data_IF_660736020590
#
_entry.id   IF_660736020590
#
_cell.length_a   1.000
_cell.length_b   1.000
_cell.length_c   1.000
_cell.angle_alpha   90.00
_cell.angle_beta   90.00
_cell.angle_gamma   90.00
#
_symmetry.space_group_name_H-M   'P 1'
#
loop_
_entity.id
_entity.type
_entity.pdbx_description
1 polymer ?
#
# COMPACT_ATOMS: atom_id res chain seq x y z
N UNK A 1 -53.69 37.89 -20.34
CA UNK A 1 -52.98 39.02 -19.37
C UNK A 1 -51.74 39.31 -20.24
N UNK A 2 -52.28 40.86 -20.78
CA UNK A 2 -52.23 42.17 -20.14
C UNK A 2 -50.58 42.20 -19.62
N UNK A 3 -50.09 43.12 -20.07
CA UNK A 3 -50.00 44.63 -20.73
C UNK A 3 -48.44 44.88 -21.57
N UNK A 4 -48.88 46.12 -22.48
CA UNK A 4 -48.90 47.40 -22.62
C UNK A 4 -47.95 47.71 -21.88
N UNK A 5 -47.35 48.75 -22.84
CA UNK A 5 -46.96 50.29 -22.65
C UNK A 5 -45.62 50.69 -24.15
N UNK A 6 -46.09 51.09 -25.25
CA UNK A 6 -45.80 52.75 -25.02
C UNK A 6 -44.87 53.60 -24.71
N UNK A 7 -44.17 54.24 -25.85
CA UNK A 7 -45.15 55.68 -26.18
C UNK A 7 -43.78 55.74 -27.26
N UNK A 8 -44.44 56.46 -28.59
CA UNK A 8 -44.21 57.68 -29.93
C UNK A 8 -42.83 58.40 -30.18
N UNK A 9 -42.48 58.76 -31.10
CA UNK A 9 -43.51 59.89 -31.59
C UNK A 9 -42.24 60.02 -33.28
N UNK A 10 -42.85 60.04 -34.46
CA UNK A 10 -42.79 61.22 -35.60
C UNK A 10 -41.38 61.85 -35.94
N UNK A 11 -41.15 61.90 -37.33
CA UNK A 11 -41.86 62.73 -38.27
C UNK A 11 -40.80 62.67 -39.67
N UNK A 12 -41.46 61.96 -40.56
CA UNK A 12 -41.75 63.14 -41.53
C UNK A 12 -40.42 63.45 -42.42
N UNK A 13 -40.56 63.33 -43.79
CA UNK A 13 -40.30 64.05 -44.68
C UNK A 13 -40.66 63.27 -46.04
N UNK A 14 -41.70 63.24 -46.90
CA UNK A 14 -41.16 63.01 -48.27
C UNK A 14 -40.64 63.64 -48.83
N UNK A 15 -41.09 63.77 -50.60
CA UNK A 15 -40.18 64.73 -52.20
C UNK A 15 -38.87 64.83 -51.61
N UNK A 16 -38.06 63.51 -52.83
CA UNK A 16 -37.24 64.03 -53.93
C UNK A 16 -37.30 63.21 -55.10
N UNK A 17 -38.52 63.01 -55.67
CA UNK A 17 -38.70 62.25 -56.96
C UNK A 17 -38.15 63.29 -57.62
N UNK A 18 -37.08 63.50 -59.06
CA UNK A 18 -36.29 63.77 -60.02
C UNK A 18 -35.56 64.43 -59.88
N UNK A 19 -34.55 63.44 -60.33
CA UNK A 19 -33.29 63.41 -60.93
C UNK A 19 -32.56 62.15 -61.16
N UNK A 20 -33.13 60.80 -61.64
CA UNK A 20 -32.63 60.17 -62.32
C UNK A 20 -32.40 61.20 -63.67
N UNK A 21 -31.03 61.11 -64.70
CA UNK A 21 -31.22 59.91 -65.74
C UNK A 21 -29.66 59.76 -66.42
N UNK A 22 -28.66 60.82 -65.38
CA UNK A 22 -27.45 60.68 -66.86
C UNK A 22 -26.29 60.61 -66.18
N UNK A 23 -25.75 60.35 -64.47
CA UNK A 23 -24.70 59.39 -64.00
C UNK A 23 -24.61 58.23 -63.57
N UNK A 24 -25.82 57.10 -63.88
CA UNK A 24 -25.82 55.85 -63.55
C UNK A 24 -25.24 55.11 -64.87
N UNK A 25 -24.94 55.15 -65.64
CA UNK A 25 -24.20 54.29 -66.67
C UNK A 25 -22.91 53.99 -66.65
N UNK A 26 -22.08 54.74 -66.17
CA UNK A 26 -20.83 54.65 -66.16
C UNK A 26 -19.97 53.44 -64.65
N UNK A 27 -20.44 53.63 -63.52
CA UNK A 27 -20.49 53.19 -62.96
C UNK A 27 -20.70 51.59 -62.68
N UNK A 28 -21.49 51.05 -63.72
CA UNK A 28 -22.04 49.78 -64.11
C UNK A 28 -20.35 48.89 -64.78
N UNK A 29 -19.87 49.85 -65.76
CA UNK A 29 -18.87 48.97 -66.10
C UNK A 29 -17.26 49.18 -65.38
N UNK A 30 -17.03 49.26 -64.20
CA UNK A 30 -15.84 49.47 -63.38
C UNK A 30 -15.84 47.98 -62.14
N UNK A 31 -17.20 47.55 -62.54
CA UNK A 31 -17.69 46.30 -61.06
C UNK A 31 -16.45 44.91 -61.74
N UNK A 32 -16.69 44.62 -62.82
CA UNK A 32 -16.07 43.42 -63.50
C UNK A 32 -14.82 43.67 -63.49
N UNK A 33 -13.54 44.22 -62.72
CA UNK A 33 -12.31 44.29 -62.82
C UNK A 33 -11.81 42.97 -61.04
N UNK A 34 -12.27 42.64 -60.43
CA UNK A 34 -12.13 41.97 -59.34
C UNK A 34 -13.50 40.48 -59.15
N UNK A 35 -13.25 40.19 -60.22
CA UNK A 35 -13.39 38.31 -59.85
C UNK A 35 -12.24 37.81 -59.27
N UNK A 36 -11.66 37.56 -58.58
CA UNK A 36 -10.40 36.50 -58.01
C UNK A 36 -10.42 35.38 -59.47
N UNK A 37 -9.84 35.13 -60.04
CA UNK A 37 -9.68 34.52 -60.79
C UNK A 37 -10.27 33.04 -60.81
N UNK A 38 -11.03 32.70 -61.64
CA UNK A 38 -11.39 31.21 -61.61
C UNK A 38 -10.35 29.90 -62.39
N UNK A 39 -9.04 30.45 -61.76
CA UNK A 39 -7.69 29.64 -62.05
C UNK A 39 -6.96 29.45 -60.94
N UNK A 40 -7.40 28.66 -60.23
CA UNK A 40 -6.71 28.40 -59.15
C UNK A 40 -5.55 27.02 -59.62
N UNK A 41 -4.51 27.33 -59.06
CA UNK A 41 -3.44 26.04 -59.44
C UNK A 41 -3.54 24.90 -59.15
N UNK A 42 -3.35 24.20 -59.89
CA UNK A 42 -2.94 22.66 -59.81
C UNK A 42 -3.28 21.96 -57.93
N UNK A 43 -1.94 22.32 -57.81
CA UNK A 43 -1.76 22.63 -56.16
C UNK A 43 -2.53 22.87 -55.31
N UNK A 44 -3.04 24.38 -55.28
CA UNK A 44 -3.98 24.77 -54.46
C UNK A 44 -5.17 24.34 -54.61
N UNK A 45 -6.22 24.00 -56.05
CA UNK A 45 -6.74 23.11 -55.60
C UNK A 45 -6.67 21.33 -55.37
N UNK A 46 -5.70 20.78 -55.20
CA UNK A 46 -5.06 19.73 -54.82
C UNK A 46 -5.21 19.50 -53.03
N UNK A 47 -4.53 20.98 -52.60
CA UNK A 47 -4.27 21.19 -50.91
C UNK A 47 -5.68 21.45 -50.90
N UNK A 48 -6.71 22.34 -51.27
CA UNK A 48 -8.33 22.40 -51.09
C UNK A 48 -8.80 21.13 -51.11
N UNK A 49 -8.84 20.18 -52.39
CA UNK A 49 -9.81 19.06 -52.33
C UNK A 49 -9.75 17.99 -50.95
N UNK A 50 -8.27 18.01 -50.67
CA UNK A 50 -7.71 17.44 -49.03
C UNK A 50 -8.61 17.46 -48.27
N UNK A 51 -9.13 18.74 -47.82
CA UNK A 51 -9.75 19.19 -46.68
C UNK A 51 -11.46 18.90 -47.05
N UNK A 52 -11.74 18.74 -48.20
CA UNK A 52 -12.85 17.94 -48.82
C UNK A 52 -13.17 16.74 -48.39
N UNK A 53 -12.07 15.99 -48.65
CA UNK A 53 -12.08 14.23 -49.30
C UNK A 53 -12.23 14.04 -47.51
N UNK A 54 -11.35 14.32 -46.96
CA UNK A 54 -10.86 13.35 -45.58
C UNK A 54 -11.91 12.63 -45.11
N UNK A 55 -12.22 11.27 -44.66
CA UNK A 55 -13.07 10.32 -43.80
C UNK A 55 -13.36 10.77 -42.72
N UNK A 56 -12.22 11.70 -41.59
CA UNK A 56 -12.17 11.73 -40.52
C UNK A 56 -12.21 13.49 -40.10
N UNK A 57 -13.15 13.79 -39.02
CA UNK A 57 -13.31 15.11 -38.68
C UNK A 57 -11.92 15.58 -38.19
N UNK A 58 -10.60 15.01 -37.97
CA UNK A 58 -9.36 15.06 -37.33
C UNK A 58 -8.33 15.36 -38.68
N UNK A 59 -8.43 14.36 -39.07
CA UNK A 59 -7.74 14.37 -41.02
C UNK A 59 -8.42 15.74 -41.79
N UNK A 60 -9.57 16.27 -41.25
CA UNK A 60 -10.29 17.29 -42.48
C UNK A 60 -9.93 18.73 -41.74
N UNK A 61 -9.77 18.82 -40.40
CA UNK A 61 -9.36 19.89 -39.52
C UNK A 61 -7.12 20.03 -39.82
N UNK A 62 -6.95 18.91 -39.83
CA UNK A 62 -5.44 19.09 -40.27
C UNK A 62 -5.27 19.45 -41.68
N UNK A 63 -5.49 18.55 -42.90
CA UNK A 63 -5.58 19.26 -44.19
C UNK A 63 -5.87 20.83 -44.30
N UNK A 64 -7.58 20.86 -43.28
CA UNK A 64 -7.19 22.50 -43.53
C UNK A 64 -6.15 23.24 -43.12
N UNK A 65 -5.84 23.29 -42.05
CA UNK A 65 -4.74 23.59 -40.80
C UNK A 65 -3.42 23.86 -42.00
N UNK A 66 -2.93 22.67 -42.52
CA UNK A 66 -1.97 22.47 -43.50
C UNK A 66 -2.05 23.91 -44.99
N UNK A 67 -3.56 23.69 -45.51
CA UNK A 67 -3.81 24.48 -46.65
C UNK A 67 -3.63 25.91 -45.81
N UNK A 68 -3.99 26.37 -44.98
CA UNK A 68 -4.32 27.98 -44.88
C UNK A 68 -2.38 28.23 -44.44
N UNK A 69 -1.52 27.42 -44.19
CA UNK A 69 -0.06 27.22 -44.39
C UNK A 69 0.44 27.20 -45.62
N UNK A 70 0.23 26.24 -46.23
CA UNK A 70 0.77 26.64 -47.63
C UNK A 70 0.49 27.77 -48.43
N UNK A 71 -1.06 28.04 -48.22
CA UNK A 71 -1.92 29.00 -49.56
C UNK A 71 -2.38 30.20 -48.82
N UNK A 72 -1.99 30.98 -47.76
CA UNK A 72 -2.52 31.51 -46.92
C UNK A 72 -3.28 32.93 -47.51
N UNK A 73 -3.23 32.50 -48.65
CA UNK A 73 -3.38 33.87 -50.12
C UNK A 73 -4.19 33.12 -51.58
N UNK A 74 -4.14 31.75 -51.72
CA UNK A 74 -5.21 30.94 -51.83
C UNK A 74 -6.36 30.91 -52.11
N UNK A 75 -6.94 30.81 -53.28
CA UNK A 75 -8.61 30.86 -53.89
C UNK A 75 -9.37 30.22 -52.86
N UNK A 76 -9.04 29.06 -52.06
CA UNK A 76 -10.12 29.00 -51.63
C UNK A 76 -9.94 29.10 -49.70
N UNK A 77 -8.50 29.95 -49.46
CA UNK A 77 -8.53 30.81 -48.06
C UNK A 77 -9.58 31.35 -47.23
N UNK A 78 -10.57 31.66 -47.93
CA UNK A 78 -11.57 32.09 -47.08
C UNK A 78 -12.26 31.22 -46.75
N UNK A 79 -12.81 30.48 -46.92
CA UNK A 79 -13.47 29.48 -46.92
C UNK A 79 -12.85 28.05 -46.13
N UNK A 80 -11.49 27.84 -46.16
CA UNK A 80 -11.36 27.06 -45.59
C UNK A 80 -10.65 27.17 -43.93
N UNK A 81 -10.59 28.85 -44.13
CA UNK A 81 -10.78 29.70 -42.85
C UNK A 81 -11.93 29.50 -42.08
N UNK A 82 -13.15 30.19 -42.66
CA UNK A 82 -14.24 29.92 -41.90
C UNK A 82 -14.86 28.88 -41.27
N UNK A 83 -14.20 27.62 -42.36
CA UNK A 83 -14.40 26.22 -41.82
C UNK A 83 -13.52 26.09 -40.44
N UNK A 84 -12.29 26.50 -40.62
CA UNK A 84 -11.34 26.19 -39.34
C UNK A 84 -12.05 26.76 -37.78
N UNK A 85 -12.15 28.02 -38.36
CA UNK A 85 -12.53 29.07 -37.23
C UNK A 85 -13.58 28.43 -36.42
N UNK A 86 -14.64 27.65 -37.03
CA UNK A 86 -15.78 26.89 -36.52
C UNK A 86 -15.43 25.25 -35.78
N UNK A 87 -14.67 24.60 -36.35
CA UNK A 87 -14.26 23.16 -36.56
C UNK A 87 -13.63 23.33 -35.40
N UNK A 88 -12.42 23.89 -35.16
CA UNK A 88 -11.39 23.81 -33.87
C UNK A 88 -11.78 24.56 -32.81
N UNK A 89 -12.98 25.49 -32.23
CA UNK A 89 -13.16 25.24 -31.17
C UNK A 89 -13.87 23.83 -30.51
N UNK A 90 -14.87 23.28 -31.03
CA UNK A 90 -15.49 22.35 -31.26
C UNK A 90 -14.36 20.98 -30.77
N UNK A 91 -13.60 20.78 -31.75
CA UNK A 91 -12.56 20.06 -31.28
C UNK A 91 -11.76 20.00 -30.49
N UNK A 92 -11.41 21.44 -30.15
CA UNK A 92 -10.76 21.95 -28.71
C UNK A 92 -11.10 21.47 -27.30
N UNK A 93 -12.33 21.16 -27.52
CA UNK A 93 -13.93 21.48 -26.31
C UNK A 93 -13.65 19.86 -26.02
N UNK A 94 -13.78 19.02 -27.12
CA UNK A 94 -13.99 17.61 -26.95
C UNK A 94 -12.75 17.06 -26.25
N UNK A 95 -11.71 17.48 -26.28
CA UNK A 95 -10.09 17.01 -26.49
C UNK A 95 -9.48 17.65 -24.57
N UNK A 96 -9.78 18.81 -24.69
CA UNK A 96 -9.29 19.58 -23.32
C UNK A 96 -8.78 18.87 -22.09
N UNK A 97 -10.14 18.13 -21.92
CA UNK A 97 -10.16 17.26 -20.57
C UNK A 97 -9.55 16.19 -20.19
N UNK A 98 -8.66 15.87 -20.95
CA UNK A 98 -7.69 14.70 -20.82
C UNK A 98 -6.28 14.80 -21.43
N UNK A 99 -5.38 14.27 -20.67
CA UNK A 99 -3.64 14.29 -21.38
C UNK A 99 -4.04 14.13 -22.78
N UNK A 100 -4.22 12.56 -22.77
CA UNK A 100 -4.43 12.24 -24.32
C UNK A 100 -5.37 12.62 -25.46
N UNK A 101 -6.32 13.10 -24.83
CA UNK A 101 -6.85 14.43 -26.18
C UNK A 101 -5.96 15.44 -26.25
N UNK A 102 -4.96 16.23 -25.25
CA UNK A 102 -4.61 17.56 -25.16
C UNK A 102 -3.59 17.09 -26.50
N UNK A 103 -3.03 16.10 -26.12
CA UNK A 103 -1.76 15.78 -27.25
C UNK A 103 -2.49 15.38 -28.12
N UNK A 104 -3.41 15.06 -28.29
CA UNK A 104 -4.17 14.42 -29.70
C UNK A 104 -4.04 15.79 -30.73
N UNK A 105 -5.19 17.02 -29.75
CA UNK A 105 -5.31 17.85 -30.52
C UNK A 105 -4.04 18.78 -31.07
N UNK A 106 -2.99 18.89 -29.92
CA UNK A 106 -1.55 19.65 -30.22
C UNK A 106 -0.87 18.77 -31.76
N UNK A 107 -0.47 17.29 -31.72
CA UNK A 107 -0.35 16.20 -32.94
C UNK A 107 -1.50 16.99 -34.06
N UNK A 108 -2.67 17.06 -34.23
CA UNK A 108 -3.77 17.70 -35.41
C UNK A 108 -3.61 19.23 -35.55
N UNK A 109 -3.57 19.79 -34.83
CA UNK A 109 -3.12 21.20 -34.90
C UNK A 109 -2.20 21.75 -34.61
N UNK A 110 -0.87 21.50 -34.75
CA UNK A 110 0.54 22.38 -34.10
C UNK A 110 0.11 23.59 -34.06
N UNK A 111 -0.15 24.32 -34.80
CA UNK A 111 -0.52 25.86 -34.88
C UNK A 111 -1.51 26.51 -34.71
N UNK A 112 -2.47 25.44 -34.10
CA UNK A 112 -3.61 25.76 -33.78
C UNK A 112 -4.12 27.45 -32.87
N UNK A 113 -5.74 27.93 -32.91
CA UNK A 113 -5.64 29.10 -32.09
C UNK A 113 -5.97 28.61 -30.62
N UNK A 114 -6.11 27.40 -30.29
CA UNK A 114 -6.11 26.87 -28.90
C UNK A 114 -4.37 26.47 -28.55
N UNK A 115 -3.05 26.18 -29.04
CA UNK A 115 -2.32 25.43 -29.20
C UNK A 115 -1.36 26.27 -27.49
N UNK A 116 -1.22 27.46 -27.58
CA UNK A 116 -0.47 27.56 -25.92
C UNK A 116 -1.54 26.86 -24.54
N UNK A 117 -2.73 27.11 -24.50
CA UNK A 117 -3.59 26.62 -23.89
C UNK A 117 -3.77 25.30 -23.67
N UNK A 118 -3.93 24.69 -24.78
CA UNK A 118 -3.10 23.37 -24.74
C UNK A 118 -1.82 22.61 -24.45
N UNK A 119 -1.31 23.85 -24.62
CA UNK A 119 0.21 22.50 -24.19
C UNK A 119 0.03 23.38 -22.32
N UNK A 120 -0.26 24.27 -22.03
CA UNK A 120 -0.28 25.06 -20.48
C UNK A 120 -0.77 23.74 -19.92
N UNK A 121 -2.43 23.45 -20.38
CA UNK A 121 -3.72 22.71 -19.84
C UNK A 121 -3.00 20.89 -19.78
N UNK A 122 -1.90 20.38 -20.72
CA UNK A 122 -1.37 19.03 -20.61
C UNK A 122 -0.06 19.25 -19.74
N UNK A 123 0.43 20.29 -19.44
CA UNK A 123 1.75 20.44 -18.53
C UNK A 123 0.78 20.06 -16.83
N UNK A 124 -0.14 20.96 -17.45
CA UNK A 124 -1.01 20.98 -15.46
C UNK A 124 -1.40 19.45 -15.41
N UNK A 125 -2.38 18.79 -16.25
CA UNK A 125 -2.29 17.75 -15.90
C UNK A 125 -1.51 16.29 -15.52
N UNK A 126 -0.23 16.57 -16.14
CA UNK A 126 0.88 15.96 -16.26
C UNK A 126 1.29 15.98 -14.86
N UNK A 127 1.26 17.19 -14.47
CA UNK A 127 1.85 17.78 -13.25
C UNK A 127 0.92 16.59 -11.92
N UNK A 128 -0.55 16.92 -12.11
CA UNK A 128 -1.22 16.69 -11.49
C UNK A 128 -1.12 14.74 -10.91
N UNK A 129 -0.70 14.28 -12.20
CA UNK A 129 -0.98 12.66 -12.33
C UNK A 129 0.20 12.55 -11.72
N UNK A 130 1.36 13.30 -11.91
CA UNK A 130 3.11 12.94 -11.08
C UNK A 130 2.75 12.70 -9.52
N UNK A 131 2.03 14.22 -9.36
CA UNK A 131 1.99 14.35 -7.72
C UNK A 131 0.89 13.22 -7.08
N UNK A 132 0.39 12.31 -7.94
CA UNK A 132 -0.46 11.56 -7.16
C UNK A 132 0.17 10.21 -7.51
N UNK A 133 0.90 10.09 -8.51
CA UNK A 133 1.76 8.97 -8.45
C UNK A 133 2.37 8.53 -7.34
N UNK A 134 3.39 9.71 -6.69
CA UNK A 134 4.41 10.15 -5.76
C UNK A 134 3.85 9.92 -4.07
N UNK A 135 2.49 10.41 -4.31
CA UNK A 135 2.00 10.04 -3.39
C UNK A 135 1.46 8.71 -2.66
N UNK A 136 0.87 8.26 -3.78
CA UNK A 136 0.24 6.79 -3.99
C UNK A 136 1.93 5.97 -3.64
N UNK A 137 2.40 6.22 -4.27
CA UNK A 137 3.93 5.37 -3.69
C UNK A 137 4.71 5.17 -2.52
N UNK A 138 3.89 6.14 -1.80
CA UNK A 138 4.68 7.10 -0.19
C UNK A 138 3.76 6.29 0.33
N UNK A 139 2.60 6.32 0.30
CA UNK A 139 1.61 5.62 0.89
C UNK A 139 1.77 4.05 0.96
N UNK A 140 1.88 3.39 -0.16
CA UNK A 140 2.01 2.31 -0.09
C UNK A 140 3.36 1.59 0.32
N UNK A 141 4.54 2.45 0.35
CA UNK A 141 5.81 1.76 1.23
C UNK A 141 5.96 2.24 2.44
N UNK A 142 5.01 2.77 3.46
CA UNK A 142 4.48 3.08 4.79
C UNK A 142 3.77 2.64 4.91
N UNK A 143 2.65 1.79 4.24
CA UNK A 143 1.40 0.45 4.43
C UNK A 143 2.89 -0.38 4.56
N UNK A 144 3.34 -0.73 3.63
CA UNK A 144 4.21 -2.12 3.25
C UNK A 144 5.01 -2.17 5.22
N UNK A 145 5.82 -1.25 4.90
CA UNK A 145 7.02 -0.83 6.46
C UNK A 145 5.73 -1.06 7.76
N UNK A 146 4.55 -0.57 8.00
CA UNK A 146 4.08 -0.96 8.59
C UNK A 146 3.37 -2.56 8.88
N UNK A 147 3.41 -2.80 7.67
CA UNK A 147 2.47 -4.49 7.79
C UNK A 147 4.01 -5.24 8.34
N UNK A 148 5.15 -4.99 7.52
CA UNK A 148 6.70 -5.53 8.20
C UNK A 148 6.75 -5.94 10.11
N UNK A 149 6.37 -4.28 10.35
CA UNK A 149 6.60 -4.26 12.00
C UNK A 149 5.48 -4.95 12.50
N UNK A 150 4.23 -5.22 12.18
CA UNK A 150 3.43 -5.81 12.91
C UNK A 150 3.58 -7.11 12.56
N UNK A 151 4.07 -7.50 11.48
CA UNK A 151 4.34 -9.82 11.61
C UNK A 151 5.47 -9.69 12.62
N UNK A 152 6.81 -8.39 12.78
CA UNK A 152 7.95 -9.11 13.41
C UNK A 152 7.11 -8.82 14.92
N UNK A 153 6.43 -8.07 15.28
CA UNK A 153 5.46 -8.00 16.69
C UNK A 153 4.97 -9.55 16.80
N UNK A 154 4.30 -9.93 16.04
CA UNK A 154 3.32 -10.78 15.77
C UNK A 154 4.27 -12.14 16.25
N UNK A 155 5.29 -12.06 15.52
CA UNK A 155 6.36 -13.54 15.47
C UNK A 155 6.73 -13.79 17.11
N UNK A 156 6.89 -12.50 17.79
CA UNK A 156 7.51 -12.95 19.38
C UNK A 156 6.38 -13.54 19.95
N UNK A 157 5.05 -13.41 19.97
CA UNK A 157 4.22 -14.58 20.43
C UNK A 157 4.20 -16.30 19.74
N UNK A 158 3.84 -15.78 18.69
CA UNK A 158 3.91 -17.23 17.54
C UNK A 158 5.24 -18.14 18.27
N UNK A 159 6.18 -17.30 18.11
CA UNK A 159 7.58 -18.51 18.82
C UNK A 159 7.34 -19.04 19.96
N UNK A 160 7.02 -17.90 20.78
CA UNK A 160 6.79 -18.38 22.24
C UNK A 160 5.48 -19.84 22.18
N UNK A 161 4.34 -19.51 21.60
CA UNK A 161 2.96 -20.79 21.73
C UNK A 161 3.80 -21.61 20.64
N UNK A 162 4.37 -21.68 19.81
CA UNK A 162 5.27 -23.03 18.99
C UNK A 162 6.03 -23.74 19.59
N UNK A 163 7.34 -22.87 20.18
CA UNK A 163 7.51 -23.73 21.19
C UNK A 163 6.89 -24.64 22.20
N UNK A 164 5.84 -23.72 23.12
CA UNK A 164 5.15 -24.39 23.98
C UNK A 164 4.12 -25.73 23.37
N UNK A 165 3.47 -25.46 22.63
CA UNK A 165 3.10 -26.82 21.22
C UNK A 165 3.39 -27.72 20.91
N UNK A 166 4.87 -27.42 20.61
CA UNK A 166 5.77 -28.69 20.39
C UNK A 166 6.26 -29.56 21.90
N UNK A 167 6.12 -28.56 23.08
CA UNK A 167 6.55 -29.91 24.02
C UNK A 167 5.73 -30.10 24.85
N UNK A 168 4.59 -29.72 24.54
CA UNK A 168 3.49 -30.39 25.38
C UNK A 168 3.19 -31.47 24.40
N UNK A 169 3.39 -31.69 23.37
CA UNK A 169 3.10 -32.97 22.55
C UNK A 169 4.12 -33.91 23.31
N UNK A 170 3.06 -35.17 24.08
CA UNK A 170 3.89 -35.92 24.08
C UNK A 170 4.77 -37.03 23.25
N UNK A 171 4.45 -37.14 21.85
CA UNK A 171 5.81 -37.73 20.86
C UNK A 171 6.89 -36.49 20.97
N UNK A 172 7.08 -35.74 21.76
CA UNK A 172 8.29 -35.17 22.00
C UNK A 172 9.37 -35.91 22.89
N UNK A 173 8.67 -36.76 23.63
CA UNK A 173 9.14 -37.51 24.93
C UNK A 173 9.25 -38.81 25.27
N UNK A 174 10.06 -39.31 26.14
CA UNK A 174 10.74 -40.47 26.18
C UNK A 174 11.00 -41.52 25.43
N UNK A 175 11.97 -40.68 24.35
CA UNK A 175 12.47 -40.89 23.30
C UNK A 175 13.88 -39.98 23.33
N UNK A 176 15.07 -40.31 22.75
CA UNK A 176 16.26 -39.06 22.44
C UNK A 176 15.80 -37.72 21.60
N UNK A 177 16.13 -37.12 22.06
CA UNK A 177 15.66 -35.66 21.33
C UNK A 177 16.11 -35.61 19.65
N UNK A 178 17.47 -36.38 19.21
CA UNK A 178 17.66 -36.99 18.07
C UNK A 178 16.70 -37.74 17.12
N UNK A 179 15.82 -38.43 18.23
CA UNK A 179 14.89 -39.49 17.55
C UNK A 179 13.48 -39.13 17.46
N UNK A 180 13.01 -37.78 18.56
CA UNK A 180 11.83 -37.31 18.23
C UNK A 180 11.31 -36.63 17.03
N UNK A 181 9.71 -36.48 17.03
CA UNK A 181 8.89 -35.39 15.97
C UNK A 181 9.69 -34.85 14.99
N UNK A 182 9.80 -34.53 13.70
CA UNK A 182 10.43 -33.81 13.18
C UNK A 182 9.90 -32.13 13.19
N UNK A 183 8.83 -31.82 13.66
CA UNK A 183 8.40 -30.62 14.49
C UNK A 183 9.09 -30.11 15.83
N UNK A 184 10.11 -31.07 15.99
CA UNK A 184 10.72 -30.70 17.26
C UNK A 184 12.40 -30.83 16.71
N UNK A 185 12.92 -32.04 15.91
CA UNK A 185 14.12 -32.07 15.91
C UNK A 185 14.76 -30.64 14.79
N UNK A 186 13.72 -30.64 14.04
CA UNK A 186 14.03 -29.53 12.42
C UNK A 186 14.17 -28.11 13.36
N UNK A 187 13.27 -27.46 14.08
CA UNK A 187 13.08 -26.10 15.08
C UNK A 187 14.42 -26.31 15.55
N UNK A 188 14.53 -27.29 16.40
CA UNK A 188 15.25 -27.43 17.61
C UNK A 188 16.91 -28.01 17.60
N UNK A 189 16.59 -28.81 16.60
CA UNK A 189 18.61 -29.24 16.74
C UNK A 189 19.41 -29.11 14.91
N UNK A 190 18.27 -28.77 13.60
CA UNK A 190 19.09 -28.59 12.44
C UNK A 190 18.34 -26.77 12.04
N UNK A 191 18.06 -26.13 12.62
CA UNK A 191 17.87 -24.81 12.18
C UNK A 191 18.75 -23.88 13.20
N UNK A 192 18.94 -22.99 12.26
CA UNK A 192 20.02 -21.63 13.03
C UNK A 192 19.23 -20.99 13.84
N UNK A 193 19.93 -20.40 14.91
CA UNK A 193 21.63 -20.98 15.60
C UNK A 193 21.45 -22.61 15.99
N UNK A 194 22.37 -23.36 16.13
CA UNK A 194 22.09 -24.76 16.79
C UNK A 194 22.40 -24.59 18.26
N UNK A 195 21.66 -25.46 18.84
CA UNK A 195 21.47 -25.37 20.33
C UNK A 195 22.58 -25.42 20.87
N UNK A 196 23.15 -25.38 21.72
CA UNK A 196 24.30 -25.64 22.64
C UNK A 196 24.25 -25.92 24.10
N UNK A 197 24.98 -27.44 23.87
CA UNK A 197 24.64 -28.44 24.65
C UNK A 197 26.01 -28.29 25.76
N UNK A 198 25.82 -28.61 27.32
CA UNK A 198 26.57 -28.52 28.40
C UNK A 198 25.90 -29.71 29.54
N UNK A 199 26.92 -30.20 30.24
CA UNK A 199 26.70 -31.28 31.23
C UNK A 199 25.41 -30.62 32.58
N UNK A 200 24.38 -31.10 32.57
CA UNK A 200 23.77 -30.60 33.70
C UNK A 200 23.95 -30.44 35.74
N UNK A 201 23.51 -29.94 36.35
CA UNK A 201 24.27 -29.49 37.30
C UNK A 201 24.04 -31.28 37.84
N UNK A 202 24.73 -31.71 38.78
CA UNK A 202 24.98 -32.92 39.54
C UNK A 202 23.34 -33.56 39.94
N UNK A 203 22.43 -32.59 40.19
CA UNK A 203 21.16 -32.52 41.07
C UNK A 203 20.27 -33.40 39.52
N UNK A 204 20.74 -33.24 38.61
CA UNK A 204 19.83 -33.96 37.49
C UNK A 204 20.22 -35.33 36.93
N UNK A 205 21.19 -35.51 37.57
CA UNK A 205 21.53 -37.22 37.93
C UNK A 205 22.67 -37.14 36.82
N UNK A 206 23.98 -38.12 36.87
CA UNK A 206 25.19 -38.35 36.52
C UNK A 206 24.79 -38.66 34.55
N UNK A 207 25.62 -38.22 33.69
CA UNK A 207 25.59 -37.73 32.75
C UNK A 207 23.89 -36.91 31.66
N UNK A 208 23.53 -36.33 32.82
CA UNK A 208 22.46 -35.40 32.43
C UNK A 208 22.99 -34.64 31.21
N UNK A 209 22.49 -33.38 30.53
CA UNK A 209 22.99 -32.63 29.46
C UNK A 209 21.55 -31.23 29.91
N UNK A 210 22.28 -29.93 29.36
CA UNK A 210 21.16 -29.00 29.31
C UNK A 210 21.32 -28.47 27.83
N UNK A 211 20.83 -28.80 26.97
CA UNK A 211 21.11 -28.19 25.57
C UNK A 211 19.86 -26.91 25.14
N UNK A 212 20.26 -25.96 25.03
CA UNK A 212 19.76 -24.72 25.05
C UNK A 212 19.86 -23.81 23.84
N UNK A 213 19.28 -23.56 23.29
CA UNK A 213 18.75 -22.62 21.46
C UNK A 213 18.56 -21.28 21.89
N UNK A 214 19.23 -20.04 21.78
CA UNK A 214 18.79 -18.91 21.48
C UNK A 214 18.12 -18.61 20.20
N UNK A 215 16.79 -17.69 20.70
CA UNK A 215 16.11 -16.87 19.33
C UNK A 215 15.92 -15.89 19.68
N UNK A 216 16.89 -14.73 18.97
CA UNK A 216 17.01 -13.77 19.34
C UNK A 216 15.70 -12.74 18.07
N UNK A 217 14.53 -12.28 18.30
CA UNK A 217 13.63 -11.48 17.84
C UNK A 217 13.66 -9.98 17.62
N UNK A 218 13.83 -9.71 16.76
CA UNK A 218 13.64 -7.78 16.32
C UNK A 218 12.35 -7.40 16.09
N UNK A 219 11.94 -6.23 16.64
CA UNK A 219 10.68 -5.90 16.74
C UNK A 219 11.06 -4.07 17.19
N UNK A 220 9.92 -3.60 16.40
CA UNK A 220 9.48 -1.79 16.34
C UNK A 220 8.40 -1.66 17.25
N UNK A 221 8.65 -0.79 18.77
CA UNK A 221 7.73 -0.48 19.56
C UNK A 221 7.52 1.54 18.97
N UNK A 222 6.83 1.94 20.15
CA UNK A 222 6.64 3.26 20.24
C UNK A 222 7.28 3.79 21.51
N UNK A 223 8.35 4.64 21.69
CA UNK A 223 8.45 5.09 22.90
C UNK A 223 8.78 6.84 22.63
N UNK A 224 8.59 7.42 23.97
CA UNK A 224 8.40 8.96 23.77
C UNK A 224 7.93 9.66 22.43
N UNK A 225 6.53 8.51 21.77
CA UNK A 225 6.22 9.12 20.59
C UNK A 225 7.46 8.79 19.27
N UNK A 226 8.61 8.52 19.68
CA UNK A 226 9.68 7.72 18.37
C UNK A 226 9.25 6.03 18.54
N UNK A 227 10.00 6.03 17.14
CA UNK A 227 10.33 4.30 16.42
C UNK A 227 11.86 3.93 17.62
N UNK A 228 11.38 2.81 18.68
CA UNK A 228 12.37 2.35 18.94
C UNK A 228 12.62 0.60 18.76
N UNK A 229 13.67 0.40 18.21
CA UNK A 229 14.04 -0.83 18.10
C UNK A 229 14.03 -1.82 19.14
N UNK A 230 13.37 -3.18 19.24
CA UNK A 230 13.62 -3.56 20.63
C UNK A 230 13.93 -5.28 20.16
N UNK A 231 14.24 -5.89 21.07
CA UNK A 231 14.52 -7.63 21.13
C UNK A 231 14.14 -8.40 22.20
N UNK A 232 13.65 -9.51 22.04
CA UNK A 232 13.13 -10.44 22.81
C UNK A 232 13.96 -11.67 22.38
N UNK A 233 14.27 -11.95 23.62
CA UNK A 233 15.77 -13.49 23.65
C UNK A 233 14.89 -14.10 23.92
N UNK A 234 14.56 -15.33 23.40
CA UNK A 234 13.60 -16.27 23.47
C UNK A 234 14.58 -17.90 23.70
N UNK A 235 15.25 -17.97 24.92
CA UNK A 235 16.22 -19.16 25.30
C UNK A 235 14.96 -20.51 25.58
N UNK A 236 15.25 -21.42 24.55
CA UNK A 236 14.63 -22.75 24.79
C UNK A 236 15.77 -23.71 24.93
N UNK A 237 15.91 -24.28 26.69
CA UNK A 237 16.51 -25.49 27.14
C UNK A 237 15.73 -26.63 27.63
N UNK A 238 16.40 -27.88 26.78
CA UNK A 238 15.31 -28.95 27.16
C UNK A 238 17.01 -29.78 27.95
N UNK A 239 16.43 -30.08 29.40
CA UNK A 239 17.25 -30.79 30.11
C UNK A 239 16.88 -32.40 29.70
N UNK A 240 17.95 -32.84 29.54
CA UNK A 240 18.05 -34.28 29.36
C UNK A 240 18.34 -35.51 30.06
N UNK A 241 18.10 -36.53 30.58
CA UNK A 241 18.83 -37.57 30.73
C UNK A 241 20.37 -38.35 29.98
N UNK A 242 20.90 -39.24 30.89
CA UNK A 242 21.83 -39.46 30.03
C UNK A 242 21.82 -40.34 29.01
N UNK A 243 20.71 -40.87 27.95
CA UNK A 243 20.09 -41.48 27.20
C UNK A 243 19.86 -40.24 26.12
N UNK A 244 19.85 -38.77 26.52
CA UNK A 244 19.37 -37.97 25.76
C UNK A 244 17.36 -37.52 25.54
N UNK A 245 16.57 -38.01 26.53
CA UNK A 245 15.50 -38.08 26.44
C UNK A 245 15.52 -36.73 27.33
N UNK A 246 14.34 -35.80 26.93
CA UNK A 246 14.21 -34.82 27.36
C UNK A 246 13.59 -35.01 28.82
N UNK A 247 13.55 -34.47 30.34
CA UNK A 247 13.04 -34.64 31.48
C UNK A 247 12.39 -33.40 31.28
N UNK A 248 12.73 -31.90 31.18
CA UNK A 248 12.47 -30.83 31.46
C UNK A 248 12.61 -29.85 30.24
N UNK A 249 11.69 -29.26 30.12
CA UNK A 249 11.42 -28.06 28.54
C UNK A 249 11.46 -26.46 29.96
N UNK A 250 12.58 -25.62 28.99
CA UNK A 250 12.40 -23.94 29.94
C UNK A 250 12.29 -23.59 28.34
N UNK A 251 10.99 -22.56 28.83
CA UNK A 251 11.25 -21.47 27.86
C UNK A 251 11.24 -20.02 28.58
N UNK A 252 12.37 -19.67 28.00
CA UNK A 252 12.83 -18.31 29.26
C UNK A 252 13.28 -17.13 28.36
N UNK A 253 13.64 -16.12 28.87
CA UNK A 253 14.60 -14.95 28.66
C UNK A 253 14.27 -14.21 29.08
N UNK A 254 15.24 -12.72 29.06
CA UNK A 254 15.54 -11.90 30.16
C UNK A 254 13.91 -10.61 30.03
N UNK A 255 13.52 -10.89 30.93
CA UNK A 255 11.94 -10.02 30.69
C UNK A 255 11.05 -10.86 29.54
N UNK A 256 10.84 -11.68 29.45
CA UNK A 256 10.53 -12.34 27.98
C UNK A 256 8.69 -11.64 28.59
N UNK A 257 8.28 -11.99 29.50
CA UNK A 257 6.53 -11.79 29.46
C UNK A 257 6.90 -10.16 29.28
N UNK A 258 7.64 -9.22 29.73
CA UNK A 258 7.28 -7.66 29.32
C UNK A 258 7.74 -7.57 27.33
N UNK A 259 8.89 -8.24 27.08
CA UNK A 259 8.73 -8.40 25.93
C UNK A 259 7.55 -8.71 24.57
N UNK A 260 6.89 -9.55 25.56
CA UNK A 260 5.53 -9.88 25.13
C UNK A 260 4.04 -9.24 25.20
N UNK A 261 4.34 -8.15 26.29
CA UNK A 261 3.61 -7.01 26.10
C UNK A 261 3.56 -5.71 25.58
N UNK A 262 4.91 -5.76 25.02
CA UNK A 262 5.96 -4.70 24.31
C UNK A 262 5.24 -4.72 22.58
N UNK A 263 5.38 -6.28 22.47
CA UNK A 263 5.09 -6.62 21.23
C UNK A 263 3.68 -6.75 20.65
N UNK A 264 2.78 -6.86 21.56
CA UNK A 264 1.58 -7.14 21.59
C UNK A 264 0.64 -5.34 21.35
N UNK A 265 1.48 -4.70 22.62
CA UNK A 265 0.71 -3.13 22.49
C UNK A 265 1.67 -2.04 21.80
N UNK A 266 2.19 -2.64 20.96
CA UNK A 266 3.35 -1.70 20.19
C UNK A 266 3.87 -0.36 21.21
N UNK A 267 3.84 -0.83 22.22
CA UNK A 267 4.45 0.41 22.99
C UNK A 267 6.07 -0.38 24.05
N UNK A 268 6.58 0.81 23.61
CA UNK A 268 7.51 0.43 25.58
C UNK A 268 6.99 0.28 26.88
N UNK A 269 7.17 -0.80 27.53
CA UNK A 269 7.16 -0.63 28.76
C UNK A 269 8.38 -0.45 29.87
N UNK A 270 8.54 0.56 30.51
CA UNK A 270 9.20 0.80 31.61
C UNK A 270 9.48 -0.16 32.79
N UNK A 271 10.85 -0.31 32.84
CA UNK A 271 11.34 -0.90 33.72
C UNK A 271 10.23 -0.73 35.28
N UNK A 272 9.55 0.47 36.07
CA UNK A 272 8.95 0.75 36.53
C UNK A 272 7.34 0.52 36.78
N UNK A 273 6.82 0.47 35.39
CA UNK A 273 5.72 0.14 34.73
C UNK A 273 5.26 -1.17 35.00
N UNK A 274 4.43 -1.23 36.24
CA UNK A 274 3.64 -1.94 36.90
C UNK A 274 2.77 -2.62 36.60
N UNK A 275 2.05 -1.61 35.18
CA UNK A 275 0.48 -2.23 34.71
C UNK A 275 1.37 -2.70 33.04
N UNK A 276 1.96 -2.28 32.68
CA UNK A 276 2.75 -2.85 31.75
C UNK A 276 3.18 -4.76 32.20
N UNK A 277 4.00 -4.71 33.05
CA UNK A 277 4.44 -6.29 33.63
C UNK A 277 3.21 -6.46 34.29
N UNK A 278 2.35 -6.57 34.41
CA UNK A 278 1.04 -7.30 34.84
C UNK A 278 0.52 -7.66 33.44
N UNK A 279 0.28 -6.67 32.56
CA UNK A 279 -0.18 -6.83 31.17
C UNK A 279 0.50 -8.04 30.52
N UNK A 280 1.68 -7.80 30.71
CA UNK A 280 2.70 -9.20 30.00
C UNK A 280 2.82 -10.83 30.59
N UNK A 281 2.40 -10.19 32.02
CA UNK A 281 1.88 -11.45 32.64
C UNK A 281 1.05 -12.20 32.15
N UNK A 282 -0.26 -11.21 31.63
CA UNK A 282 -1.62 -12.21 31.79
C UNK A 282 -1.22 -12.32 30.70
N UNK A 283 -0.96 -11.66 29.78
CA UNK A 283 -0.74 -12.44 28.28
C UNK A 283 0.52 -13.84 28.38
N UNK A 284 1.09 -13.86 29.05
CA UNK A 284 1.95 -15.31 29.06
C UNK A 284 1.26 -16.14 29.18
N UNK A 285 0.46 -15.75 30.57
CA UNK A 285 -0.58 -16.60 30.92
C UNK A 285 -1.27 -17.07 30.15
N UNK A 286 -2.22 -16.44 29.43
CA UNK A 286 -2.98 -16.73 28.10
C UNK A 286 -2.24 -17.20 27.39
N UNK A 287 -1.36 -16.93 26.75
CA UNK A 287 -0.92 -17.95 25.55
C UNK A 287 -0.61 -19.20 25.96
N UNK A 288 0.40 -19.67 27.52
CA UNK A 288 0.42 -20.59 28.04
C UNK A 288 -0.46 -21.73 28.25
N UNK A 289 -2.18 -20.87 28.88
CA UNK A 289 -3.49 -21.73 29.00
C UNK A 289 -4.15 -22.26 27.44
N UNK A 290 -3.80 -21.38 26.46
CA UNK A 290 -4.32 -21.68 25.31
C UNK A 290 -3.41 -22.86 24.67
N UNK A 291 -2.25 -22.59 24.25
CA UNK A 291 -1.38 -24.01 23.95
C UNK A 291 -1.74 -25.37 25.01
N UNK A 292 -1.87 -24.79 26.05
CA UNK A 292 -2.06 -26.14 27.23
C UNK A 292 -3.21 -26.76 26.69
N UNK A 293 -4.71 -26.02 26.74
CA UNK A 293 -5.71 -26.90 26.63
C UNK A 293 -5.98 -27.09 25.21
N UNK A 294 -5.41 -26.88 24.03
CA UNK A 294 -4.69 -27.01 22.62
C UNK A 294 -4.49 -28.83 22.54
N UNK A 295 -3.21 -28.96 23.60
CA UNK A 295 -2.30 -30.18 23.29
C UNK A 295 -2.62 -31.04 24.33
N UNK A 296 -3.29 -30.61 25.94
CA UNK A 296 -3.47 -31.76 26.97
C UNK A 296 -4.77 -31.36 27.07
N UNK A 297 -5.72 -30.32 27.78
CA UNK A 297 -6.36 -30.11 27.94
C UNK A 297 -7.12 -28.98 28.67
N UNK A 298 -8.68 -28.41 28.12
CA UNK A 298 -8.91 -27.09 28.73
C UNK A 298 -9.82 -26.87 29.93
N UNK A 299 -9.88 -28.73 30.95
CA UNK A 299 -10.32 -28.44 31.98
C UNK A 299 -10.18 -27.99 33.34
N UNK A 300 -10.83 -26.78 34.10
CA UNK A 300 -10.56 -25.77 34.50
C UNK A 300 -10.19 -27.20 35.84
N UNK A 301 -9.68 -28.16 36.10
CA UNK A 301 -9.84 -28.67 36.72
C UNK A 301 -8.06 -29.25 36.84
N UNK A 302 -7.40 -29.27 36.23
CA UNK A 302 -6.01 -28.98 35.32
C UNK A 302 -5.35 -27.96 36.41
N UNK A 303 -6.01 -26.72 36.63
CA UNK A 303 -5.39 -25.80 37.39
C UNK A 303 -5.09 -26.01 38.81
N UNK A 304 -4.01 -25.85 39.52
CA UNK A 304 -3.44 -26.06 40.61
C UNK A 304 -3.15 -24.25 40.83
N UNK A 305 -3.05 -24.57 42.45
CA UNK A 305 -3.12 -23.14 43.14
C UNK A 305 -1.71 -22.40 42.94
N UNK A 306 -1.45 -21.31 42.53
CA UNK A 306 0.03 -20.61 42.28
C UNK A 306 0.37 -19.82 42.92
N UNK A 307 1.83 -19.53 43.63
CA UNK A 307 1.98 -19.21 44.46
C UNK A 307 3.53 -17.99 43.95
N UNK A 308 2.87 -17.06 44.57
CA UNK A 308 4.48 -16.03 43.55
C UNK A 308 5.88 -16.65 44.11
N UNK A 309 6.71 -16.42 43.46
CA UNK A 309 6.67 -15.74 41.98
C UNK A 309 6.07 -16.80 40.96
N UNK A 310 5.35 -17.86 40.95
CA UNK A 310 4.41 -18.54 40.28
C UNK A 310 3.16 -17.99 39.63
N UNK A 311 2.74 -17.73 38.53
CA UNK A 311 1.41 -17.38 38.44
C UNK A 311 0.58 -17.85 37.57
N UNK A 312 1.32 -19.30 37.22
CA UNK A 312 0.33 -19.92 36.46
C UNK A 312 0.81 -21.62 37.01
N UNK A 313 0.00 -22.27 37.06
CA UNK A 313 0.33 -23.80 37.61
C UNK A 313 -0.63 -24.95 36.36
N UNK A 314 -0.45 -25.18 35.64
CA UNK A 314 -1.46 -26.52 35.14
C UNK A 314 -0.89 -27.72 34.90
N UNK A 315 -1.60 -28.98 35.59
CA UNK A 315 -1.53 -29.86 35.49
C UNK A 315 -2.54 -31.20 35.22
N UNK A 316 -2.17 -31.85 34.18
CA UNK A 316 -3.31 -33.02 33.70
C UNK A 316 -2.76 -33.50 33.12
N UNK A 317 -3.24 -34.90 33.20
CA UNK A 317 -2.62 -36.59 32.41
C UNK A 317 -1.93 -36.67 31.84
N UNK A 318 -0.52 -36.76 32.87
CA UNK A 318 0.97 -36.65 33.14
C UNK A 318 1.85 -35.64 32.57
N UNK A 319 0.87 -34.05 32.03
CA UNK A 319 1.81 -32.87 31.71
C UNK A 319 1.56 -31.77 32.46
N UNK A 320 2.39 -31.26 32.98
CA UNK A 320 3.10 -30.06 34.10
C UNK A 320 3.33 -28.65 33.30
N UNK A 321 2.54 -27.87 33.44
CA UNK A 321 3.31 -26.72 32.79
C UNK A 321 3.29 -25.28 33.50
N UNK A 322 4.25 -25.06 34.04
CA UNK A 322 4.51 -23.63 35.27
C UNK A 322 4.69 -22.68 34.34
N UNK A 323 4.48 -21.40 34.22
CA UNK A 323 4.78 -20.12 34.30
C UNK A 323 5.36 -19.37 35.65
N UNK A 324 6.39 -18.90 35.86
CA UNK A 324 6.83 -17.99 36.73
C UNK A 324 7.47 -16.91 36.70
N UNK A 325 7.42 -15.95 36.94
CA UNK A 325 7.38 -14.56 36.88
C UNK A 325 8.87 -13.68 37.60
N UNK A 326 10.18 -13.45 36.81
CA UNK A 326 10.88 -12.58 37.46
C UNK A 326 10.51 -11.62 38.18
N UNK A 327 10.77 -11.62 39.66
CA UNK A 327 10.90 -10.79 40.43
C UNK A 327 11.59 -9.15 40.20
N UNK A 328 13.21 -10.06 40.37
CA UNK A 328 14.38 -9.02 40.68
C UNK A 328 14.91 -8.81 39.12
N UNK A 329 15.48 -7.55 39.10
CA UNK A 329 16.29 -7.02 37.92
C UNK A 329 17.57 -7.98 37.42
N UNK A 330 17.33 -8.86 36.14
CA UNK A 330 17.79 -9.68 35.61
C UNK A 330 17.24 -11.20 35.95
N UNK A 331 16.55 -11.09 36.33
CA UNK A 331 15.66 -12.42 36.72
C UNK A 331 14.96 -13.13 35.23
N UNK A 332 15.29 -13.99 34.89
CA UNK A 332 14.31 -14.36 33.50
C UNK A 332 12.89 -14.66 34.08
N UNK A 333 12.04 -14.26 32.99
CA UNK A 333 10.67 -15.26 32.93
C UNK A 333 10.85 -16.42 32.35
N UNK A 334 9.65 -17.53 33.08
CA UNK A 334 10.23 -18.94 32.48
C UNK A 334 9.23 -19.57 32.30
N UNK A 335 9.07 -20.39 31.32
CA UNK A 335 7.88 -21.04 31.26
C UNK A 335 8.25 -22.53 31.15
N UNK A 336 8.30 -23.47 32.09
CA UNK A 336 8.67 -24.61 32.44
C UNK A 336 7.60 -25.81 32.68
N UNK A 337 7.81 -27.05 31.10
CA UNK A 337 7.28 -27.69 30.95
C UNK A 337 7.92 -29.58 30.91
N UNK A 338 7.08 -30.38 31.88
CA UNK A 338 7.14 -31.50 32.15
C UNK A 338 6.38 -32.10 31.39
N UNK A 339 6.52 -33.27 30.87
CA UNK A 339 5.11 -34.29 30.36
C UNK A 339 6.08 -35.52 30.75
N UNK A 340 5.43 -36.96 31.49
CA UNK A 340 5.37 -37.93 32.04
C UNK A 340 5.12 -38.76 30.51
N UNK A 341 5.75 -39.58 29.58
CA UNK A 341 6.06 -40.56 28.44
C UNK A 341 4.54 -41.46 29.09
N UNK A 342 4.33 -41.94 27.96
CA UNK A 342 3.24 -43.12 28.15
C UNK A 342 3.91 -43.92 28.37
N UNK A 343 2.74 -44.93 29.12
CA UNK A 343 3.25 -46.48 29.60
C UNK A 343 3.99 -47.21 28.17
N UNK A 344 4.68 -47.87 28.06
CA UNK A 344 5.47 -48.31 27.26
C UNK A 344 4.81 -50.06 27.01
#
# INVERSE_FOLDING_TARGET
MSGRGAVASRRRLATSARNLSFAALVAVLSGCASKPALLASYDDYAAYRATRVSRTFEGRLSAASAYLERHPRGAFAGEVRAYLTRAEPIYYAAKRRTAAGLTAYLATLPRGAFRDEATHRLRELVRERSAGDVLSRAAQETEAQLATQRADRARVGEEVTAWLRRFLDRGAWGRPLAEAPAEVIVPFSLALPPPRCAPADERAGPGAAVCAKRIPLWFVVTAEGESAPRQAEIEVAVLEDAAGRPIEVAIRGPALFTRLEEARSAREVAPDDATGRIGGIALAVELARSAFAARVSGDPSCGRQAVAPVVLHLECEGARLVARAGIEAGEDDVLTLTVTPPAR
#
